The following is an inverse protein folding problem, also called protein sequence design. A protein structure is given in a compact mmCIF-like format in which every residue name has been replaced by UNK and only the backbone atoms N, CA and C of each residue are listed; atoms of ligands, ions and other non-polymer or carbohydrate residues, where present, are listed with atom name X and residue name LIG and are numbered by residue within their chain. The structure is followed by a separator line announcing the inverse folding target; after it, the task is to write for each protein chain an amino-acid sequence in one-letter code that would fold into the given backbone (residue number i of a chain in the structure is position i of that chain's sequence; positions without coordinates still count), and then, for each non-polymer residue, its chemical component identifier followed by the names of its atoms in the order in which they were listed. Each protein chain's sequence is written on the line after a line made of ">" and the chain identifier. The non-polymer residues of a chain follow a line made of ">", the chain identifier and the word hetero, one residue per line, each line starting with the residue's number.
data_IF_240431522498
#
_entry.id   IF_240431522498
#
_cell.length_a   1.000
_cell.length_b   1.000
_cell.length_c   1.000
_cell.angle_alpha   90.00
_cell.angle_beta   90.00
_cell.angle_gamma   90.00
#
_symmetry.space_group_name_H-M   'P 1'
#
loop_
_entity.id
_entity.type
_entity.pdbx_description
1 polymer ?
#
# COMPACT_ATOMS: atom_id res chain seq x y z
N UNK A 1 -16.11 -0.60 -22.40
CA UNK A 1 -16.04 0.42 -21.16
C UNK A 1 -14.54 0.10 -21.32
N UNK A 2 -13.34 -0.66 -22.00
CA UNK A 2 -12.16 -0.47 -22.52
C UNK A 2 -11.40 0.87 -22.37
N UNK A 3 -12.82 2.11 -22.96
CA UNK A 3 -12.02 3.51 -23.68
C UNK A 3 -11.50 4.25 -22.43
N UNK A 4 -12.00 4.43 -21.55
CA UNK A 4 -12.25 5.56 -20.10
C UNK A 4 -11.09 4.79 -18.92
N UNK A 5 -10.79 3.91 -18.93
CA UNK A 5 -9.79 3.38 -17.86
C UNK A 5 -8.69 4.71 -17.71
N UNK A 6 -8.00 5.03 -19.03
CA UNK A 6 -7.08 6.06 -18.42
C UNK A 6 -7.71 7.48 -18.40
N UNK A 7 -8.95 7.57 -18.70
CA UNK A 7 -9.09 8.87 -18.42
C UNK A 7 -8.75 10.29 -17.56
N UNK A 8 -8.12 10.79 -17.90
CA UNK A 8 -7.31 11.70 -16.88
C UNK A 8 -8.63 12.57 -15.78
N UNK A 9 -9.71 12.63 -15.65
CA UNK A 9 -10.38 13.16 -14.71
C UNK A 9 -10.78 12.35 -13.52
N UNK A 10 -10.68 10.81 -14.28
CA UNK A 10 -10.94 9.54 -13.38
C UNK A 10 -9.62 9.40 -12.57
N UNK A 11 -8.62 8.97 -12.81
CA UNK A 11 -6.78 9.06 -12.25
C UNK A 11 -7.20 9.98 -11.71
N UNK A 12 -7.60 11.64 -11.43
CA UNK A 12 -7.25 12.55 -10.78
C UNK A 12 -8.40 12.72 -9.72
N UNK A 13 -9.58 12.17 -9.87
CA UNK A 13 -10.63 11.79 -8.65
C UNK A 13 -10.36 10.93 -8.19
N UNK A 14 -9.25 9.75 -8.84
CA UNK A 14 -8.70 8.51 -7.26
C UNK A 14 -7.30 8.73 -7.00
N UNK A 15 -6.27 9.52 -6.68
CA UNK A 15 -5.14 9.84 -7.02
C UNK A 15 -5.47 11.18 -6.61
N UNK A 16 -6.08 12.25 -6.48
CA UNK A 16 -5.68 13.59 -6.37
C UNK A 16 -4.46 14.22 -6.82
N UNK A 17 -4.08 15.04 -6.99
CA UNK A 17 -3.90 16.20 -7.76
C UNK A 17 -2.50 16.28 -7.61
N UNK A 18 -1.66 15.71 -6.71
CA UNK A 18 -0.49 16.29 -6.53
C UNK A 18 0.42 15.24 -7.05
N UNK A 19 -0.21 13.62 -7.08
CA UNK A 19 0.87 12.82 -7.84
C UNK A 19 0.33 12.53 -9.02
N UNK A 20 -0.47 12.91 -10.01
CA UNK A 20 -1.28 12.37 -10.68
C UNK A 20 -0.39 12.75 -11.99
N UNK A 21 0.59 13.26 -12.33
CA UNK A 21 1.37 13.13 -13.54
C UNK A 21 2.05 11.98 -13.70
N UNK A 22 2.40 11.61 -12.18
CA UNK A 22 3.08 9.74 -12.18
C UNK A 22 2.33 8.66 -12.15
N UNK A 23 1.03 8.93 -11.66
CA UNK A 23 0.43 7.85 -11.76
C UNK A 23 -0.42 7.77 -13.36
N UNK A 24 -0.35 8.51 -14.16
CA UNK A 24 -0.83 8.73 -15.55
C UNK A 24 0.05 7.69 -16.19
N UNK A 25 1.15 8.30 -16.16
CA UNK A 25 2.24 6.88 -16.86
C UNK A 25 3.06 6.05 -16.00
N UNK A 26 2.50 5.70 -15.07
CA UNK A 26 2.43 4.82 -13.63
C UNK A 26 1.15 3.55 -14.14
N UNK A 27 -0.22 4.10 -14.44
CA UNK A 27 -1.59 3.34 -14.78
C UNK A 27 -1.33 2.90 -16.49
N UNK A 28 -0.93 3.70 -17.33
CA UNK A 28 -0.60 3.48 -19.00
C UNK A 28 0.32 2.10 -18.75
N UNK A 29 1.55 2.45 -18.14
CA UNK A 29 2.80 1.23 -18.15
C UNK A 29 1.76 -0.72 -17.43
N UNK A 30 1.01 -0.16 -16.45
CA UNK A 30 0.10 -1.54 -15.34
C UNK A 30 -0.66 -1.73 -16.59
N UNK A 31 -1.49 -1.11 -17.85
CA UNK A 31 -2.54 -1.35 -18.36
C UNK A 31 -1.85 -2.43 -19.76
N UNK A 32 -0.53 -2.25 -19.81
CA UNK A 32 0.32 -2.64 -20.49
C UNK A 32 1.07 -3.77 -20.60
N UNK A 33 0.43 -3.69 -18.85
CA UNK A 33 1.57 -5.26 -18.27
C UNK A 33 2.92 -4.57 -17.80
N UNK A 34 3.40 -3.94 -18.18
CA UNK A 34 4.91 -3.15 -17.74
C UNK A 34 4.33 -2.61 -16.18
N UNK A 35 6.08 -2.46 -15.44
CA UNK A 35 6.20 -2.21 -14.43
C UNK A 35 6.72 -1.12 -13.88
N UNK A 36 6.24 -0.07 -13.02
CA UNK A 36 6.86 1.65 -12.75
C UNK A 36 7.63 1.54 -11.41
N UNK A 37 8.75 1.25 -11.52
CA UNK A 37 9.46 1.69 -9.88
C UNK A 37 8.82 2.72 -8.92
N UNK A 38 8.44 2.50 -7.85
CA UNK A 38 7.94 3.71 -6.91
C UNK A 38 8.53 3.84 -5.68
N UNK A 39 9.91 5.07 -5.22
CA UNK A 39 10.65 4.80 -4.63
C UNK A 39 10.41 4.97 -3.16
N UNK A 40 8.98 5.72 -2.83
CA UNK A 40 8.30 5.99 -1.94
C UNK A 40 7.58 4.65 -1.41
N UNK A 41 6.84 3.82 -2.23
CA UNK A 41 6.58 2.29 -1.93
C UNK A 41 7.44 1.64 -1.23
N UNK A 42 8.67 1.77 -1.96
CA UNK A 42 9.88 1.01 -1.60
C UNK A 42 10.19 1.16 -0.10
N UNK A 43 10.52 2.51 0.08
CA UNK A 43 10.81 2.79 1.64
C UNK A 43 9.93 2.54 2.47
N UNK A 44 9.00 2.68 1.86
CA UNK A 44 7.13 3.00 3.10
C UNK A 44 6.76 1.36 2.67
N UNK A 45 6.51 0.47 1.89
CA UNK A 45 6.52 -0.63 1.81
C UNK A 45 5.04 -1.03 2.04
N UNK A 46 5.03 -1.68 3.03
CA UNK A 46 3.34 -2.25 3.84
C UNK A 46 2.58 -0.29 4.13
N UNK A 47 3.24 0.54 4.36
CA UNK A 47 2.75 1.64 5.51
C UNK A 47 2.27 2.42 4.06
N UNK A 48 3.08 2.69 3.01
CA UNK A 48 2.81 2.82 1.74
C UNK A 48 1.44 2.48 1.16
N UNK A 49 1.02 1.23 1.06
CA UNK A 49 -0.49 0.96 0.79
C UNK A 49 -1.37 1.27 1.41
N UNK A 50 -0.84 0.91 2.75
CA UNK A 50 -1.82 1.79 3.86
C UNK A 50 -2.51 2.82 3.58
N UNK A 51 -1.30 4.14 3.46
CA UNK A 51 -1.31 5.36 2.96
C UNK A 51 -2.45 5.12 2.14
N UNK A 52 -2.14 4.43 1.11
CA UNK A 52 -3.01 4.74 -0.05
C UNK A 52 -4.19 4.18 -0.59
N UNK A 53 -4.81 3.01 0.75
CA UNK A 53 -6.30 2.66 1.46
C UNK A 53 -5.95 1.18 0.57
N UNK A 54 -5.02 0.80 0.45
CA UNK A 54 -4.82 -0.90 -0.32
C UNK A 54 -4.75 -1.90 0.95
N UNK A 55 -5.56 -1.53 2.30
CA UNK A 55 -5.34 -2.20 3.42
C UNK A 55 -5.05 -3.95 3.32
N UNK A 56 -5.61 -4.75 2.23
CA UNK A 56 -5.71 -5.96 2.56
C UNK A 56 -4.22 -6.22 2.07
N UNK A 57 -3.61 -5.68 1.27
CA UNK A 57 -2.31 -5.41 0.52
C UNK A 57 -1.54 -5.25 1.85
N UNK A 58 -1.19 -4.28 2.46
CA UNK A 58 -0.53 -3.37 3.39
C UNK A 58 -0.59 -5.01 4.41
N UNK A 59 -1.68 -5.24 4.81
CA UNK A 59 -1.15 -5.56 5.89
C UNK A 59 -0.93 -6.93 5.55
N UNK A 60 -0.85 -7.87 4.92
CA UNK A 60 -0.01 -9.13 4.57
C UNK A 60 1.24 -8.81 4.54
N UNK A 61 1.56 -7.82 3.87
CA UNK A 61 3.02 -7.39 3.46
C UNK A 61 3.42 -6.98 4.82
N UNK A 62 2.91 -6.36 5.31
CA UNK A 62 3.25 -5.86 7.05
C UNK A 62 3.55 -6.77 8.13
N UNK A 63 2.67 -7.77 7.93
CA UNK A 63 2.96 -8.96 8.66
C UNK A 63 3.85 -9.88 8.01
N UNK A 64 4.31 -9.96 6.53
CA UNK A 64 5.67 -10.97 6.21
C UNK A 64 6.61 -9.96 7.14
N UNK A 65 7.14 -8.56 6.88
CA UNK A 65 8.14 -8.07 6.95
C UNK A 65 7.97 -8.03 8.84
N UNK A 66 7.06 -7.71 9.49
CA UNK A 66 7.17 -8.07 10.64
C UNK A 66 7.80 -9.20 11.03
N UNK A 67 7.21 -10.35 11.05
CA UNK A 67 7.59 -11.94 11.48
C UNK A 67 8.79 -11.91 10.83
N UNK A 68 9.34 -11.75 9.32
CA UNK A 68 10.59 -11.69 9.30
C UNK A 68 11.88 -11.15 9.94
N UNK A 69 11.59 -10.26 10.02
CA UNK A 69 12.46 -9.14 10.47
C UNK A 69 12.75 -9.41 12.08
N UNK A 70 11.30 -9.86 13.05
CA UNK A 70 11.61 -10.07 14.17
C UNK A 70 11.95 -11.57 14.88
N UNK A 71 11.77 -12.20 14.20
CA UNK A 71 12.06 -14.05 14.00
C UNK A 71 12.96 -14.51 13.34
N UNK A 72 13.98 -13.97 12.08
CA UNK A 72 14.44 -14.95 11.36
C UNK A 72 15.39 -14.38 11.16
N UNK A 73 15.88 -13.42 12.28
CA UNK A 73 17.20 -12.74 12.36
C UNK A 73 17.93 -12.30 11.36
N UNK A 74 18.77 -12.05 11.15
CA UNK A 74 19.74 -11.13 9.95
C UNK A 74 18.95 -11.88 8.42
N UNK A 75 19.00 -12.88 8.09
CA UNK A 75 18.19 -13.18 7.16
C UNK A 75 16.77 -13.03 7.22
N UNK A 76 16.55 -12.57 8.25
CA UNK A 76 15.08 -12.05 8.45
C UNK A 76 14.56 -10.20 7.82
N UNK A 77 15.93 -9.46 8.00
CA UNK A 77 16.62 -8.21 7.47
C UNK A 77 16.63 -8.08 5.56
N UNK A 78 17.12 -8.92 5.42
CA UNK A 78 17.47 -9.84 3.96
C UNK A 78 15.83 -9.69 3.16
N UNK A 79 15.39 -10.60 3.57
CA UNK A 79 13.77 -10.90 3.21
C UNK A 79 12.93 -9.28 3.24
N UNK A 80 12.98 -8.89 4.53
CA UNK A 80 12.30 -7.03 4.66
C UNK A 80 12.65 -6.51 3.63
N UNK A 81 13.80 -6.69 3.08
CA UNK A 81 14.74 -5.80 2.03
C UNK A 81 14.10 -6.10 1.23
N UNK A 82 14.34 -7.19 0.48
CA UNK A 82 13.69 -7.48 -0.64
C UNK A 82 12.30 -7.53 -0.87
N UNK A 83 11.33 -7.65 -0.11
CA UNK A 83 9.90 -7.48 0.16
C UNK A 83 9.70 -6.19 -0.26
N UNK A 84 10.59 -5.18 0.39
CA UNK A 84 10.42 -3.51 0.19
C UNK A 84 10.61 -3.16 -1.05
N UNK A 85 11.51 -3.51 -1.61
CA UNK A 85 11.59 -3.53 -3.39
C UNK A 85 10.48 -3.82 -4.01
N UNK A 86 10.01 -5.16 -3.46
CA UNK A 86 8.97 -5.68 -4.56
C UNK A 86 7.88 -4.33 -4.52
N UNK A 87 7.63 -4.19 -3.14
CA UNK A 87 6.90 -2.95 -2.77
C UNK A 87 7.02 -1.85 -3.94
N UNK A 88 8.12 -1.25 -3.94
CA UNK A 88 8.59 -0.51 -4.69
C UNK A 88 8.09 -0.74 -6.36
N UNK A 89 8.15 -2.06 -6.78
CA UNK A 89 7.80 -2.49 -8.42
C UNK A 89 6.30 -2.46 -8.27
N UNK A 90 5.84 -3.21 -7.11
CA UNK A 90 3.76 -3.62 -7.38
C UNK A 90 3.03 -2.81 -6.64
N UNK A 91 3.59 -2.12 -5.43
CA UNK A 91 2.80 -1.89 -4.44
C UNK A 91 2.23 -0.63 -4.97
N UNK A 92 2.24 0.20 -6.08
CA UNK A 92 1.77 0.89 -7.31
C UNK A 92 0.59 0.27 -8.18
N UNK A 93 0.71 -0.95 -8.57
CA UNK A 93 -0.19 -1.82 -9.22
C UNK A 93 -0.81 -2.45 -8.65
N UNK A 94 -0.95 -2.42 -7.07
CA UNK A 94 -2.17 -2.84 -6.37
C UNK A 94 -3.37 -1.32 -6.24
N UNK A 95 -2.44 -0.01 -6.34
CA UNK A 95 -3.38 0.63 -6.43
C UNK A 95 -4.07 1.29 -7.43
N UNK A 96 -3.70 0.42 -8.80
CA UNK A 96 -4.07 0.27 -10.05
C UNK A 96 -4.79 -0.34 -10.23
N UNK A 97 -4.98 -2.09 -9.74
CA UNK A 97 -6.23 -2.73 -9.70
C UNK A 97 -7.54 -2.32 -8.98
N UNK A 98 -6.75 -1.78 -7.97
CA UNK A 98 -8.06 -1.21 -6.85
C UNK A 98 -8.93 0.20 -7.57
N UNK A 99 -8.09 0.86 -8.69
CA UNK A 99 -8.80 1.94 -9.09
C UNK A 99 -9.66 1.21 -10.40
N UNK A 100 -9.05 0.38 -11.14
CA UNK A 100 -10.01 -0.69 -11.92
C UNK A 100 -11.66 -1.15 -11.27
N UNK A 101 -11.08 -1.47 -10.44
CA UNK A 101 -12.53 -2.99 -9.48
C UNK A 101 -13.14 -1.66 -8.90
N UNK A 102 -13.10 -0.45 -8.48
CA UNK A 102 -13.66 0.41 -8.52
C UNK A 102 -14.24 1.44 -9.40
N UNK A 103 -13.77 1.84 -10.34
CA UNK A 103 -14.51 2.22 -11.94
C UNK A 103 -15.46 1.48 -12.14
N UNK A 104 -15.26 -0.49 -12.06
CA UNK A 104 -16.09 -1.45 -12.88
C UNK A 104 -17.25 -1.32 -11.63
N UNK A 105 -17.04 -1.08 -10.28
CA UNK A 105 -17.92 -0.80 -9.76
C UNK A 105 -19.31 0.49 -9.76
N UNK A 106 -18.51 1.28 -10.15
CA UNK A 106 -19.38 2.38 -10.58
C UNK A 106 -19.84 2.61 -11.96
N UNK A 107 -19.54 1.88 -13.25
CA UNK A 107 -19.94 1.39 -14.40
C UNK A 107 -21.34 2.58 -14.60
N UNK A 108 -21.99 1.99 -14.23
CA UNK A 108 -23.53 1.95 -14.37
C UNK A 108 -24.12 3.32 -14.00
N UNK A 109 -23.15 4.37 -13.39
CA UNK A 109 -23.45 5.85 -12.97
C UNK A 109 -23.32 6.85 -13.98
N UNK A 110 -24.06 7.85 -14.01
CA UNK A 110 -23.70 8.81 -14.64
C UNK A 110 -22.10 9.05 -14.23
N UNK A 111 -21.60 10.24 -15.33
CA UNK A 111 -19.96 10.27 -15.21
C UNK A 111 -19.49 11.49 -14.07
N UNK A 112 -20.62 12.17 -13.53
CA UNK A 112 -20.82 13.30 -12.69
C UNK A 112 -20.62 12.32 -11.20
N UNK A 113 -21.50 11.29 -11.22
CA UNK A 113 -21.51 10.18 -10.37
C UNK A 113 -20.05 9.20 -9.73
N UNK A 114 -19.73 9.18 -11.39
CA UNK A 114 -18.02 8.05 -11.30
C UNK A 114 -17.55 8.61 -9.84
N UNK A 115 -17.42 10.04 -10.82
CA UNK A 115 -15.74 10.87 -10.62
C UNK A 115 -16.00 11.26 -8.61
N UNK A 116 -17.61 11.45 -8.63
CA UNK A 116 -17.95 11.65 -6.82
C UNK A 116 -17.39 10.44 -6.16
N UNK A 117 -17.58 9.25 -6.83
CA UNK A 117 -17.91 8.17 -5.76
C UNK A 117 -15.81 8.12 -6.21
N UNK A 118 -15.74 8.11 -6.77
CA UNK A 118 -14.14 7.83 -6.86
C UNK A 118 -12.72 9.28 -5.63
N UNK A 119 -13.65 10.00 -5.85
CA UNK A 119 -13.29 11.11 -4.92
C UNK A 119 -13.28 10.50 -2.83
N UNK A 120 -14.08 9.79 -2.89
CA UNK A 120 -14.58 8.55 -1.92
C UNK A 120 -13.93 8.01 -1.22
N UNK A 121 -13.91 7.27 -2.63
CA UNK A 121 -12.92 5.80 -2.07
C UNK A 121 -11.57 5.92 -2.50
N UNK A 122 -11.18 7.06 -3.41
CA UNK A 122 -9.75 7.33 -3.70
C UNK A 122 -8.89 8.28 -2.29
N UNK A 123 -8.02 9.08 -2.82
CA UNK A 123 -7.01 9.44 -2.19
C UNK A 123 -6.34 8.89 -0.95
N UNK A 124 -6.13 9.39 0.15
CA UNK A 124 -4.87 8.97 0.97
C UNK A 124 -5.56 8.61 2.33
N UNK A 125 -4.90 7.79 3.91
CA UNK A 125 -5.72 7.71 4.69
C UNK A 125 -4.67 7.99 5.41
N UNK A 126 -3.48 8.97 5.97
CA UNK A 126 -2.95 9.29 7.04
C UNK A 126 -3.09 8.34 8.36
N UNK A 127 -4.79 8.42 9.51
CA UNK A 127 -4.89 7.82 10.61
C UNK A 127 -4.29 6.05 10.47
N UNK A 128 -4.69 5.98 9.85
CA UNK A 128 -4.46 4.21 9.60
C UNK A 128 -3.02 4.05 9.75
N UNK A 129 -2.01 4.50 8.75
CA UNK A 129 -0.79 5.11 8.63
C UNK A 129 -0.11 5.06 10.40
N UNK A 130 -0.48 6.42 10.70
CA UNK A 130 -0.18 6.54 12.32
C UNK A 130 -0.72 5.26 13.18
N UNK A 131 -1.97 4.64 12.89
CA UNK A 131 -2.62 3.56 13.51
C UNK A 131 -1.44 2.50 13.84
N UNK A 132 -1.01 2.08 12.49
CA UNK A 132 -0.10 0.95 12.17
C UNK A 132 1.53 1.77 12.29
N UNK A 133 1.74 2.49 12.92
CA UNK A 133 3.44 2.36 13.34
C UNK A 133 3.04 2.56 14.67
N UNK A 134 1.88 3.08 15.79
CA UNK A 134 1.83 2.96 17.07
C UNK A 134 1.36 1.37 17.39
N UNK A 135 1.21 0.44 16.28
CA UNK A 135 0.83 -0.70 16.58
C UNK A 135 1.55 -1.62 16.70
N UNK A 136 3.01 -1.24 15.92
CA UNK A 136 4.20 -2.11 15.49
C UNK A 136 4.71 -1.87 16.44
N UNK A 137 4.78 -0.75 16.84
CA UNK A 137 6.27 0.05 17.92
C UNK A 137 5.41 -0.39 19.52
N UNK A 138 4.39 -0.51 19.53
CA UNK A 138 3.94 -1.00 21.01
C UNK A 138 4.27 -2.52 21.29
N UNK A 139 3.49 -2.99 20.07
CA UNK A 139 3.88 -4.49 20.09
C UNK A 139 5.51 -5.13 19.78
N UNK A 140 6.20 -4.46 19.00
CA UNK A 140 7.50 -4.70 19.48
C UNK A 140 8.06 -4.39 21.04
N UNK A 141 7.65 -3.20 21.57
CA UNK A 141 8.43 -3.40 23.01
C UNK A 141 7.76 -4.30 23.96
N UNK A 142 6.40 -4.70 23.69
CA UNK A 142 5.80 -6.10 24.56
C UNK A 142 6.33 -7.60 24.41
N UNK A 143 6.63 -7.38 23.14
CA UNK A 143 7.64 -8.64 22.62
C UNK A 143 9.03 -9.05 23.18
N UNK A 144 10.11 -7.72 23.54
CA UNK A 144 11.10 -7.79 23.83
C UNK A 144 10.96 -7.72 25.23
N UNK A 145 9.87 -6.89 25.68
CA UNK A 145 9.63 -7.23 27.40
C UNK A 145 9.38 -8.37 27.98
N UNK A 146 7.96 -9.51 27.02
CA UNK A 146 8.21 -10.98 27.54
C UNK A 146 9.69 -11.61 27.20
N UNK A 147 10.16 -11.68 26.31
CA UNK A 147 11.23 -12.35 26.06
C UNK A 147 12.67 -11.95 26.51
N UNK A 148 12.56 -10.52 27.55
CA UNK A 148 13.43 -10.53 28.48
C UNK A 148 13.14 -10.62 30.17
N UNK A 149 12.36 -10.69 30.59
CA UNK A 149 11.39 -10.93 31.55
C UNK A 149 11.33 -12.45 31.88
N UNK A 150 10.79 -13.15 30.69
CA UNK A 150 10.97 -14.58 30.50
C UNK A 150 12.35 -15.08 31.18
N UNK A 151 13.71 -14.36 30.87
CA UNK A 151 15.17 -15.00 31.04
C UNK A 151 15.28 -14.93 32.17
N UNK A 152 15.03 -13.68 33.40
CA UNK A 152 15.40 -13.41 34.44
C UNK A 152 14.64 -14.75 35.46
N UNK A 153 13.71 -15.55 34.76
CA UNK A 153 13.40 -16.73 36.17
C UNK A 153 13.25 -17.86 35.80
N UNK A 154 14.93 -18.04 35.22
CA UNK A 154 15.86 -19.44 34.73
C UNK A 154 16.89 -18.89 35.19
N UNK A 155 17.66 -18.24 36.02
CA UNK A 155 18.57 -17.51 36.63
C UNK A 155 18.57 -17.70 38.43
#
# INVERSE_FOLDING_TARGET
>A
MKNNILKKEYIEAFIGKRELKWYEKAFEKYENNELKFNLIACIFSYLYLIYRKCYKAGIIIGVIIFFSSTFLGEIGNIISLVVSVLCGLYGPKFVFIRYKENLERFENLSENRVIANLKLVGGFDIKWVIGAVLFTGIFNKILMFVSHGGYEQFK
#
